data_IF_188130383950
#
_entry.id   IF_188130383950
#
_cell.length_a   1.000
_cell.length_b   1.000
_cell.length_c   1.000
_cell.angle_alpha   90.00
_cell.angle_beta   90.00
_cell.angle_gamma   90.00
#
_symmetry.space_group_name_H-M   'P 1'
#
loop_
_entity.id
_entity.type
_entity.pdbx_description
1 polymer ?
#
# COMPACT_ATOMS: atom_id res chain seq x y z
N UNK A 1 11.92 17.74 2.10
CA UNK A 1 11.65 17.40 1.18
C UNK A 1 11.11 15.80 1.46
N UNK A 2 10.27 16.03 0.58
CA UNK A 2 9.01 14.66 0.69
C UNK A 2 9.97 12.98 0.36
N UNK A 3 10.06 11.94 1.59
CA UNK A 3 10.61 11.18 1.08
C UNK A 3 9.64 9.76 1.11
N UNK A 4 9.19 8.95 -0.28
CA UNK A 4 8.59 8.61 -1.07
C UNK A 4 9.32 6.96 -0.69
N UNK A 5 8.69 5.91 -0.78
CA UNK A 5 9.12 4.17 -0.64
C UNK A 5 7.85 3.57 -0.97
N UNK A 6 8.18 2.48 -1.42
CA UNK A 6 7.26 0.98 -1.86
C UNK A 6 7.01 0.58 -0.81
N UNK A 7 5.82 0.45 -0.36
CA UNK A 7 5.86 -1.10 0.04
C UNK A 7 4.84 -2.44 -0.47
N UNK A 8 5.27 -3.41 -0.64
CA UNK A 8 4.10 -4.68 -1.09
C UNK A 8 4.07 -5.92 0.01
N UNK A 9 2.32 -5.60 -0.24
CA UNK A 9 1.67 -6.33 1.13
C UNK A 9 1.53 -7.95 0.89
N UNK A 10 1.39 -8.98 0.89
CA UNK A 10 0.60 -9.95 0.78
C UNK A 10 -1.22 -10.18 1.11
N UNK A 11 -2.38 -10.19 -0.01
CA UNK A 11 -3.39 -10.02 0.66
C UNK A 11 -3.40 -11.55 0.42
N UNK A 12 -4.81 -12.20 0.78
CA UNK A 12 -5.44 -13.20 0.44
C UNK A 12 -5.99 -13.06 -0.50
N UNK A 13 -7.15 -12.09 -0.44
CA UNK A 13 -7.39 -11.46 -1.26
C UNK A 13 -7.48 -9.67 -1.90
N UNK A 14 -7.44 -9.12 -3.22
CA UNK A 14 -6.65 -8.07 -2.88
C UNK A 14 -8.09 -7.12 -4.03
N UNK A 15 -9.02 -6.86 -3.27
CA UNK A 15 -10.04 -5.73 -3.71
C UNK A 15 -9.53 -4.36 -3.53
N UNK A 16 -10.19 -3.80 -4.47
CA UNK A 16 -9.29 -2.08 -4.65
C UNK A 16 -9.85 -1.72 -3.10
N UNK A 17 -10.79 -2.03 -2.07
CA UNK A 17 -10.81 -1.91 -0.60
C UNK A 17 -9.86 -2.28 0.31
N UNK A 18 -9.27 -3.52 0.16
CA UNK A 18 -8.87 -4.08 0.86
C UNK A 18 -6.92 -3.35 0.78
N UNK A 19 -6.65 -3.47 0.01
CA UNK A 19 -5.42 -2.66 -0.93
C UNK A 19 -5.14 -1.90 0.06
N UNK A 20 -6.53 -0.63 -0.57
CA UNK A 20 -6.68 1.01 0.05
C UNK A 20 -6.15 0.65 1.79
N UNK A 21 -6.96 -0.09 2.50
CA UNK A 21 -7.21 0.02 3.96
C UNK A 21 -5.39 -0.51 4.43
N UNK A 22 -4.85 -1.65 3.68
CA UNK A 22 -3.59 -1.72 3.69
C UNK A 22 -2.42 -0.83 3.79
N UNK A 23 -2.50 -0.03 2.93
CA UNK A 23 -1.84 1.04 2.41
C UNK A 23 -1.98 2.15 3.05
N UNK A 24 -3.20 2.40 3.65
CA UNK A 24 -3.49 3.52 4.57
C UNK A 24 -3.01 3.25 5.92
N UNK A 25 -3.16 1.79 6.34
CA UNK A 25 -2.46 1.31 7.68
C UNK A 25 -0.81 1.52 8.04
N UNK A 26 -0.50 0.97 6.71
CA UNK A 26 1.12 1.14 6.25
C UNK A 26 1.48 2.57 6.49
N UNK A 27 0.93 3.45 5.64
CA UNK A 27 0.64 5.23 5.83
C UNK A 27 0.57 5.90 7.19
N UNK A 28 0.00 5.29 7.70
CA UNK A 28 -0.38 5.87 9.04
C UNK A 28 0.64 5.59 10.17
N UNK A 29 1.17 4.15 10.11
CA UNK A 29 2.09 3.57 11.18
C UNK A 29 3.44 4.37 10.79
N UNK A 30 3.54 4.76 9.67
CA UNK A 30 5.04 5.50 9.73
C UNK A 30 5.01 6.82 9.18
N UNK A 31 3.38 7.71 9.64
CA UNK A 31 3.42 8.82 9.75
C UNK A 31 3.62 9.60 8.08
N UNK A 32 3.38 9.02 7.01
CA UNK A 32 2.72 9.09 5.82
C UNK A 32 1.75 9.29 5.27
N UNK A 33 1.83 9.52 3.82
CA UNK A 33 0.42 9.67 2.79
C UNK A 33 0.52 8.73 1.81
N UNK A 34 -0.16 8.33 1.68
CA UNK A 34 -0.62 6.95 0.24
C UNK A 34 -0.65 7.86 -0.63
N UNK A 35 -0.01 7.64 -1.85
CA UNK A 35 0.02 8.36 -3.20
C UNK A 35 -0.42 7.36 -4.28
N UNK A 36 -0.18 5.90 -3.95
CA UNK A 36 -0.96 5.36 -4.69
C UNK A 36 -0.81 4.18 -4.47
N UNK A 37 -2.17 3.42 -4.52
CA UNK A 37 -2.51 1.61 -4.19
C UNK A 37 -2.48 0.92 -5.70
N UNK A 38 -2.22 0.16 -5.37
CA UNK A 38 -2.43 -1.12 -6.83
C UNK A 38 -2.18 -2.74 -6.26
N UNK A 39 -3.39 -3.42 -6.51
CA UNK A 39 -3.52 -4.89 -6.73
C UNK A 39 -2.72 -5.55 -7.70
N UNK A 40 -1.25 -5.97 -7.72
CA UNK A 40 -0.20 -6.56 -8.99
C UNK A 40 -1.11 -7.99 -8.61
N UNK A 41 -1.36 -8.75 -9.99
CA UNK A 41 -1.58 -9.91 -10.07
C UNK A 41 -3.10 -10.51 -9.86
N UNK A 42 -3.94 -11.16 -10.29
CA UNK A 42 -4.83 -12.14 -10.15
C UNK A 42 -4.67 -13.78 -9.73
N UNK A 43 -4.49 -14.21 -8.57
CA UNK A 43 -4.46 -15.80 -7.98
C UNK A 43 -5.14 -15.65 -6.57
N UNK A 44 -4.82 -16.83 -5.95
CA UNK A 44 -5.24 -17.23 -4.38
C UNK A 44 -4.57 -16.54 -3.68
N UNK A 45 -3.54 -15.81 -3.66
CA UNK A 45 -2.56 -14.93 -3.20
C UNK A 45 -2.41 -13.67 -4.35
N UNK A 46 -2.52 -12.57 -3.83
CA UNK A 46 -2.34 -11.26 -4.67
C UNK A 46 -1.38 -10.41 -3.94
N UNK A 47 -0.51 -9.90 -4.50
CA UNK A 47 0.08 -8.21 -3.80
C UNK A 47 -0.80 -6.90 -3.79
N UNK A 48 -0.80 -6.37 -2.83
CA UNK A 48 -1.13 -5.34 -2.67
C UNK A 48 0.22 -4.32 -2.77
N UNK A 49 0.39 -3.72 -3.46
CA UNK A 49 1.35 -2.46 -4.06
C UNK A 49 0.98 -1.17 -3.41
N UNK A 50 1.94 -0.43 -2.76
CA UNK A 50 1.33 0.78 -1.84
C UNK A 50 2.58 2.25 -1.87
N UNK A 51 2.46 3.46 -2.64
CA UNK A 51 3.38 4.06 -2.65
C UNK A 51 3.17 5.22 -1.61
N UNK A 52 4.00 5.29 -1.34
CA UNK A 52 4.12 5.85 0.31
C UNK A 52 4.80 6.77 0.39
N UNK A 53 4.96 8.42 0.88
CA UNK A 53 5.73 9.10 0.72
C UNK A 53 5.38 9.86 2.43
N UNK A 54 6.42 9.62 3.06
CA UNK A 54 6.93 10.58 4.68
C UNK A 54 7.03 12.13 4.80
N UNK A 55 6.79 12.91 5.08
CA UNK A 55 7.51 14.07 5.10
C UNK A 55 8.23 14.47 6.58
N UNK A 56 9.80 14.74 6.83
CA UNK A 56 10.31 15.33 7.53
C UNK A 56 9.75 16.09 8.17
#
# INVERSE_FOLDING_TARGET
>A
VDYCYSAVSKLIVCVGPTCKLDCWLEAKYNKGSVKAHRCKKHGVFTDCYCEICVKF
#
